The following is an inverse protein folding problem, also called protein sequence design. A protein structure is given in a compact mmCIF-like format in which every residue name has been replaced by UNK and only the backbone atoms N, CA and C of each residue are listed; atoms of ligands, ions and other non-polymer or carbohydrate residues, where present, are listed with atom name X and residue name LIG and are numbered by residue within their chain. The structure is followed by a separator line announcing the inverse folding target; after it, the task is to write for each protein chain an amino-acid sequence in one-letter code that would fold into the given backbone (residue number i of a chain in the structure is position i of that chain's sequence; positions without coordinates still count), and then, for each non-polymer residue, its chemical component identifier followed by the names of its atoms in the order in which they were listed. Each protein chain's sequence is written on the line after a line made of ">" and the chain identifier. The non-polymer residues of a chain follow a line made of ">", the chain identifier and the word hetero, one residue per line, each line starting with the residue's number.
data_IF_371648245737
#
_entry.id   IF_371648245737
#
_cell.length_a   1.000
_cell.length_b   1.000
_cell.length_c   1.000
_cell.angle_alpha   90.00
_cell.angle_beta   90.00
_cell.angle_gamma   90.00
#
_symmetry.space_group_name_H-M   'P 1'
#
loop_
_entity.id
_entity.type
_entity.pdbx_description
1 polymer ?
#
# COMPACT_ATOMS: atom_id res chain seq x y z
N UNK A 1 8.83 -22.81 15.42
CA UNK A 1 9.17 -22.61 13.98
C UNK A 1 10.40 -20.99 13.94
N UNK A 2 11.80 -21.12 13.74
CA UNK A 2 11.66 -19.73 14.04
C UNK A 2 11.73 -18.96 12.17
N UNK A 3 11.66 -18.12 12.62
CA UNK A 3 11.84 -17.53 11.10
C UNK A 3 13.33 -16.24 11.15
N UNK A 4 14.24 -16.41 9.92
CA UNK A 4 15.10 -15.55 10.18
C UNK A 4 14.99 -14.35 8.93
N UNK A 5 15.24 -13.52 9.27
CA UNK A 5 15.19 -12.33 8.42
C UNK A 5 16.67 -11.57 7.56
N UNK A 6 17.17 -11.65 6.21
CA UNK A 6 18.01 -11.21 6.40
C UNK A 6 18.26 -9.23 6.32
N UNK A 7 18.54 -8.35 6.42
CA UNK A 7 18.84 -6.89 5.67
C UNK A 7 20.56 -7.68 5.24
N UNK A 8 19.89 -7.33 3.71
CA UNK A 8 20.90 -7.09 2.25
C UNK A 8 20.59 -6.56 1.58
N UNK A 9 21.48 -5.51 1.18
CA UNK A 9 21.08 -4.54 0.12
C UNK A 9 21.73 -5.05 -1.43
N UNK A 10 22.24 -6.15 -0.84
CA UNK A 10 23.54 -6.14 -2.14
C UNK A 10 22.82 -7.41 -3.48
N UNK A 11 21.90 -8.06 -2.55
CA UNK A 11 20.93 -8.69 -3.56
C UNK A 11 21.30 -10.24 -3.62
N UNK A 12 22.46 -10.93 -2.73
CA UNK A 12 23.29 -11.85 -2.90
C UNK A 12 22.43 -13.15 -3.46
N UNK A 13 22.47 -13.92 -4.19
CA UNK A 13 21.98 -15.19 -4.63
C UNK A 13 21.50 -16.14 -3.47
N UNK A 14 20.94 -16.79 -3.38
CA UNK A 14 20.86 -18.03 -2.89
C UNK A 14 21.18 -17.77 -0.85
N UNK A 15 21.07 -16.59 -0.74
CA UNK A 15 21.16 -15.99 0.38
C UNK A 15 19.70 -16.51 1.34
N UNK A 16 18.62 -16.56 0.66
CA UNK A 16 16.91 -17.00 1.28
C UNK A 16 16.94 -18.51 0.93
N UNK A 17 18.16 -19.45 0.64
CA UNK A 17 17.98 -20.77 -0.08
C UNK A 17 18.30 -21.84 1.07
N UNK A 18 17.62 -22.73 1.55
CA UNK A 18 18.62 -24.21 2.35
C UNK A 18 19.56 -24.13 2.85
N UNK A 19 20.26 -24.12 3.93
CA UNK A 19 21.29 -24.74 3.85
C UNK A 19 22.35 -25.85 2.55
N UNK A 20 20.87 -26.83 2.93
CA UNK A 20 21.12 -28.31 2.23
C UNK A 20 21.23 -28.18 0.72
N UNK A 21 20.75 -26.92 0.59
CA UNK A 21 20.82 -26.57 -1.28
C UNK A 21 22.01 -25.85 -1.34
N UNK A 22 23.03 -25.78 -0.60
CA UNK A 22 23.89 -24.60 -0.52
C UNK A 22 23.63 -23.17 -0.37
N UNK A 23 22.73 -22.51 -0.07
CA UNK A 23 22.08 -21.67 0.28
C UNK A 23 23.00 -20.84 1.86
N UNK A 24 22.59 -19.64 2.29
CA UNK A 24 22.77 -19.49 3.29
C UNK A 24 21.58 -19.44 4.87
N UNK A 25 20.80 -19.48 4.26
CA UNK A 25 19.58 -20.42 4.95
C UNK A 25 18.51 -19.03 5.87
N UNK A 26 18.89 -17.89 5.65
CA UNK A 26 17.55 -17.29 5.61
C UNK A 26 16.40 -17.49 5.45
N UNK A 27 15.29 -17.39 5.81
CA UNK A 27 13.43 -17.27 5.35
C UNK A 27 13.36 -16.78 4.82
N UNK A 28 13.75 -15.11 4.89
CA UNK A 28 13.22 -14.15 4.16
C UNK A 28 14.53 -12.99 4.35
N UNK A 29 14.54 -12.18 3.33
CA UNK A 29 15.56 -10.71 2.67
C UNK A 29 14.39 -9.39 2.47
N UNK A 30 14.38 -8.40 3.14
CA UNK A 30 14.00 -6.93 3.10
C UNK A 30 14.48 -6.50 1.45
N UNK A 31 13.53 -6.25 0.49
CA UNK A 31 13.29 -5.55 -0.49
C UNK A 31 13.35 -4.00 -0.49
N UNK A 32 15.04 -3.91 -0.03
CA UNK A 32 14.96 -2.74 -0.05
C UNK A 32 14.99 -1.53 -1.27
N UNK A 33 15.18 -2.26 -2.55
CA UNK A 33 14.65 -1.26 -3.47
C UNK A 33 13.52 -0.55 -3.53
N UNK A 34 12.11 -0.76 -3.18
CA UNK A 34 11.02 -0.56 -3.18
C UNK A 34 10.93 0.78 -2.25
N UNK A 35 11.43 0.69 -1.07
CA UNK A 35 11.21 2.49 -0.57
C UNK A 35 12.41 3.22 -1.12
N UNK A 36 13.47 3.00 -2.29
CA UNK A 36 14.01 4.03 -2.89
C UNK A 36 13.39 4.28 -4.34
N UNK A 37 12.67 3.38 -4.63
CA UNK A 37 11.66 3.78 -6.26
C UNK A 37 10.81 4.58 -5.59
N UNK A 38 10.54 4.70 -4.33
CA UNK A 38 9.26 5.21 -3.82
C UNK A 38 9.92 7.30 -3.60
N UNK A 39 10.80 7.22 -3.24
CA UNK A 39 11.70 8.44 -2.92
C UNK A 39 12.11 8.93 -4.53
N UNK A 40 12.09 7.98 -5.45
CA UNK A 40 12.78 8.34 -6.72
C UNK A 40 11.45 8.77 -7.25
N UNK A 41 10.55 8.59 -7.15
CA UNK A 41 9.25 8.77 -7.66
C UNK A 41 8.71 10.09 -7.15
N UNK A 42 8.73 10.17 -5.96
CA UNK A 42 8.25 11.42 -4.88
C UNK A 42 9.11 12.63 -4.95
N UNK A 43 10.61 12.41 -5.69
CA UNK A 43 10.95 13.59 -5.55
C UNK A 43 11.69 14.02 -6.99
N UNK A 44 11.65 12.87 -7.88
CA UNK A 44 12.45 13.14 -8.99
C UNK A 44 11.58 13.17 -10.26
N UNK A 45 11.03 11.84 -10.30
CA UNK A 45 9.59 11.91 -11.77
C UNK A 45 8.54 13.17 -12.03
N UNK A 46 8.77 14.01 -10.96
CA UNK A 46 7.87 14.96 -11.14
C UNK A 46 6.04 15.03 -10.95
N UNK A 47 5.52 15.56 -12.18
CA UNK A 47 4.02 15.26 -11.86
C UNK A 47 3.41 14.09 -11.82
N UNK A 48 2.47 13.90 -11.56
CA UNK A 48 1.93 12.48 -11.12
C UNK A 48 1.40 11.65 -12.88
N UNK A 49 1.27 12.59 -13.92
CA UNK A 49 0.85 12.45 -15.13
C UNK A 49 2.01 11.60 -15.39
N UNK A 50 3.38 12.11 -15.57
CA UNK A 50 4.37 11.09 -15.54
C UNK A 50 4.94 10.06 -15.14
N UNK A 51 4.39 9.52 -14.19
CA UNK A 51 4.64 8.19 -13.34
C UNK A 51 4.66 7.07 -14.70
N UNK A 52 5.72 6.42 -14.51
CA UNK A 52 5.79 5.26 -15.19
C UNK A 52 4.82 4.07 -15.07
N UNK A 53 4.01 3.45 -15.23
CA UNK A 53 3.22 1.95 -14.34
C UNK A 53 3.94 1.09 -14.37
N UNK A 54 4.87 1.27 -16.05
CA UNK A 54 5.85 -0.30 -16.15
C UNK A 54 6.80 -0.22 -15.20
N UNK A 55 7.84 0.55 -15.03
CA UNK A 55 8.59 0.79 -13.72
C UNK A 55 8.41 0.83 -12.41
N UNK A 56 7.12 1.16 -11.95
CA UNK A 56 7.00 0.75 -10.86
C UNK A 56 6.30 -1.07 -10.59
N UNK A 57 5.69 -1.20 -11.46
CA UNK A 57 5.48 -2.61 -11.69
C UNK A 57 6.88 -3.43 -11.69
N UNK A 58 7.56 -3.04 -12.63
CA UNK A 58 9.24 -4.03 -12.90
C UNK A 58 9.64 -4.03 -11.07
N UNK A 59 9.74 -2.63 -10.46
CA UNK A 59 10.15 -2.44 -8.94
C UNK A 59 10.09 -3.51 -8.12
N UNK A 60 8.56 -3.94 -8.01
CA UNK A 60 7.50 -4.57 -7.45
C UNK A 60 7.94 -6.25 -7.34
N UNK A 61 7.91 -6.60 -8.88
CA UNK A 61 8.28 -7.78 -9.30
C UNK A 61 9.25 -8.23 -9.75
N UNK A 62 10.73 -7.60 -9.62
CA UNK A 62 11.96 -7.65 -9.59
C UNK A 62 13.02 -8.53 -8.83
N UNK A 63 12.23 -9.53 -8.61
CA UNK A 63 12.66 -10.63 -7.10
C UNK A 63 13.01 -11.89 -7.93
N UNK A 64 13.56 -12.51 -6.61
CA UNK A 64 14.35 -13.78 -7.28
C UNK A 64 13.18 -15.14 -7.32
N UNK A 65 13.34 -15.96 -8.30
CA UNK A 65 11.69 -16.75 -7.79
C UNK A 65 12.32 -17.70 -6.96
N UNK A 66 11.67 -18.34 -5.62
CA UNK A 66 12.30 -18.86 -5.23
C UNK A 66 12.94 -18.55 -3.56
N UNK A 67 12.89 -17.10 -3.81
CA UNK A 67 13.40 -16.55 -2.36
C UNK A 67 12.66 -15.30 -1.94
N UNK A 68 11.75 -15.59 -0.52
CA UNK A 68 10.62 -14.67 -0.22
C UNK A 68 11.24 -13.36 0.06
N UNK A 69 10.67 -12.74 0.21
CA UNK A 69 11.14 -11.05 0.20
C UNK A 69 10.17 -10.27 0.67
N UNK A 70 10.47 -9.35 1.92
CA UNK A 70 9.76 -8.74 2.95
C UNK A 70 9.51 -7.26 2.51
N UNK A 71 8.35 -6.78 1.95
CA UNK A 71 8.34 -5.57 1.11
C UNK A 71 7.78 -4.69 1.60
N UNK A 72 8.14 -3.36 1.93
CA UNK A 72 7.78 -2.19 2.74
C UNK A 72 7.82 -0.81 1.72
N UNK A 73 6.80 -0.02 2.08
CA UNK A 73 6.90 1.61 1.46
C UNK A 73 7.84 2.24 1.68
N UNK A 74 8.06 2.44 2.91
CA UNK A 74 9.29 3.15 3.58
C UNK A 74 9.80 2.53 4.68
N UNK A 75 10.87 2.72 5.22
CA UNK A 75 11.78 2.15 6.38
C UNK A 75 11.89 2.75 7.40
N UNK A 76 12.48 2.47 8.66
CA UNK A 76 12.94 3.46 9.64
C UNK A 76 14.02 4.39 9.17
N UNK A 77 14.58 4.66 8.13
CA UNK A 77 15.71 5.38 8.19
C UNK A 77 15.32 6.92 7.18
N UNK A 78 14.50 6.31 6.22
CA UNK A 78 13.46 8.20 5.79
C UNK A 78 12.42 8.47 6.54
N UNK A 79 12.20 7.60 8.23
CA UNK A 79 11.63 8.38 9.24
C UNK A 79 12.83 9.35 10.03
N UNK A 80 14.41 8.75 9.66
CA UNK A 80 15.22 9.93 10.70
C UNK A 80 15.32 11.45 10.33
N UNK A 81 15.80 12.12 10.75
CA UNK A 81 16.03 13.46 10.48
C UNK A 81 17.16 13.35 9.13
N UNK A 82 16.77 14.20 8.26
CA UNK A 82 17.22 14.25 7.23
C UNK A 82 16.88 13.85 6.05
N UNK A 83 15.89 13.19 6.18
CA UNK A 83 14.86 12.15 4.60
C UNK A 83 13.17 12.72 5.32
N UNK A 84 12.21 12.39 4.11
CA UNK A 84 11.38 12.53 4.59
C UNK A 84 10.28 11.43 4.54
N UNK A 85 9.25 11.41 5.29
CA UNK A 85 8.32 9.89 5.24
C UNK A 85 7.91 10.33 3.45
N UNK A 86 6.73 8.58 3.20
CA UNK A 86 5.82 9.44 2.43
C UNK A 86 4.71 10.20 2.86
N UNK A 87 4.47 10.01 3.76
CA UNK A 87 3.08 11.21 4.04
C UNK A 87 3.55 12.52 3.90
N UNK A 88 4.94 13.07 3.94
CA UNK A 88 5.86 14.50 3.92
C UNK A 88 6.16 14.36 3.14
N UNK A 89 6.68 13.62 1.83
CA UNK A 89 6.92 13.81 0.69
C UNK A 89 5.13 14.04 -0.04
N UNK A 90 4.23 13.81 0.12
CA UNK A 90 2.87 13.92 -0.70
C UNK A 90 2.11 15.51 0.18
N UNK A 91 2.44 15.63 1.02
CA UNK A 91 1.41 16.75 2.17
C UNK A 91 2.71 17.77 2.35
N UNK A 92 3.39 18.21 2.66
CA UNK A 92 4.74 18.89 3.16
C UNK A 92 4.08 19.70 4.36
N UNK A 93 4.49 21.09 4.23
CA UNK A 93 3.79 21.95 5.27
C UNK A 93 2.30 21.71 5.35
N UNK A 94 1.31 21.51 4.64
CA UNK A 94 -0.17 21.46 4.80
C UNK A 94 -0.49 20.28 5.28
N UNK A 95 0.53 18.90 6.14
CA UNK A 95 0.09 18.70 7.10
C UNK A 95 -0.03 18.94 8.54
N UNK A 96 0.57 20.77 9.02
CA UNK A 96 0.37 20.71 9.52
C UNK A 96 -0.83 21.98 10.23
N UNK A 97 -1.67 21.96 9.28
CA UNK A 97 -2.43 22.94 9.21
C UNK A 97 -3.65 22.60 8.75
N UNK A 98 -4.11 21.66 7.57
CA UNK A 98 -4.99 21.00 6.48
C UNK A 98 -5.42 19.78 7.37
N UNK A 99 -4.72 19.01 8.35
CA UNK A 99 -5.20 17.52 8.59
C UNK A 99 -6.30 17.32 9.34
N UNK A 100 -6.58 18.55 9.56
CA UNK A 100 -8.75 18.81 10.40
C UNK A 100 -9.48 19.14 9.74
N UNK A 101 -10.15 17.72 10.14
CA UNK A 101 -11.95 17.18 9.51
C UNK A 101 -12.35 18.66 9.61
N UNK A 102 -12.25 19.71 10.09
CA UNK A 102 -12.94 20.76 10.74
C UNK A 102 -13.12 22.19 9.45
N UNK A 103 -11.84 21.85 8.82
CA UNK A 103 -11.54 22.82 8.00
C UNK A 103 -11.88 21.80 6.58
N UNK A 104 -11.94 22.61 5.16
CA UNK A 104 -12.42 21.82 3.93
C UNK A 104 -10.94 21.38 3.17
N UNK A 105 -11.07 20.10 2.82
CA UNK A 105 -10.09 19.38 1.88
C UNK A 105 -9.51 20.67 0.88
N UNK A 106 -8.29 20.29 1.01
CA UNK A 106 -7.30 21.24 -0.06
C UNK A 106 -6.70 19.88 -1.30
N UNK A 107 -6.32 20.43 -2.58
CA UNK A 107 -6.17 19.22 -3.91
C UNK A 107 -5.23 18.58 -3.18
N UNK A 108 -4.20 19.54 -2.54
CA UNK A 108 -2.57 18.62 -1.46
C UNK A 108 -2.88 17.57 -0.66
N UNK A 109 -3.95 17.48 0.28
CA UNK A 109 -4.14 16.85 1.41
C UNK A 109 -4.95 15.36 0.65
N UNK A 110 -6.24 15.69 -0.25
CA UNK A 110 -6.59 14.71 -1.09
C UNK A 110 -5.96 13.83 -1.39
N UNK A 111 -5.12 14.51 -2.48
CA UNK A 111 -4.41 13.78 -3.16
C UNK A 111 -2.98 12.84 -2.35
N UNK A 112 -2.46 13.05 -1.11
CA UNK A 112 -1.36 12.72 -0.43
C UNK A 112 -2.08 12.03 0.68
N UNK A 113 -3.43 11.48 0.87
CA UNK A 113 -4.41 10.55 2.03
C UNK A 113 -4.38 9.97 0.85
N UNK A 114 -4.60 9.98 -0.54
CA UNK A 114 -4.97 8.78 -1.73
C UNK A 114 -4.15 8.12 -2.10
N UNK A 115 -2.75 8.88 -2.31
CA UNK A 115 -1.93 8.20 -2.69
C UNK A 115 -0.98 7.44 -1.80
N UNK A 116 -0.91 7.81 -0.28
CA UNK A 116 -0.36 7.10 0.73
C UNK A 116 -1.22 5.72 0.88
N UNK A 117 -1.92 5.60 0.80
CA UNK A 117 -2.83 4.25 1.03
C UNK A 117 -2.63 3.33 -0.33
N UNK A 118 -2.73 4.14 -2.02
CA UNK A 118 -2.11 3.55 -2.57
C UNK A 118 -0.77 2.93 -2.60
N UNK A 119 0.29 3.62 -2.65
CA UNK A 119 1.52 3.04 -2.42
C UNK A 119 1.75 1.97 -1.60
N UNK A 120 1.02 2.32 -0.44
CA UNK A 120 1.02 0.93 0.84
C UNK A 120 0.56 -0.27 0.23
N UNK A 121 -0.54 -0.26 -0.16
CA UNK A 121 -1.53 -1.39 -1.06
C UNK A 121 -0.72 -1.72 -1.92
N UNK A 122 -0.46 -0.94 -2.76
CA UNK A 122 0.19 -1.49 -4.36
C UNK A 122 1.96 -2.40 -3.77
N UNK A 123 2.47 -1.89 -2.67
CA UNK A 123 3.81 -2.44 -1.96
C UNK A 123 3.47 -3.94 -1.48
N UNK A 124 2.74 -3.52 -0.67
CA UNK A 124 2.08 -4.91 0.27
C UNK A 124 1.45 -6.52 -0.87
N UNK A 125 0.89 -5.78 -2.14
CA UNK A 125 -0.18 -6.45 -3.01
C UNK A 125 0.83 -6.90 -3.49
N UNK A 126 1.88 -6.29 -4.39
CA UNK A 126 2.88 -7.05 -5.26
C UNK A 126 4.57 -7.08 -5.33
N UNK A 127 4.82 -6.10 -4.27
CA UNK A 127 6.26 -6.33 -3.93
C UNK A 127 7.06 -7.87 -3.19
N UNK A 128 5.71 -8.48 -2.43
CA UNK A 128 6.91 -9.77 -1.41
C UNK A 128 6.02 -10.52 -1.19
N UNK A 129 6.48 -11.66 -0.26
CA UNK A 129 5.32 -12.71 0.38
C UNK A 129 5.56 -12.37 2.10
N UNK A 130 5.82 -11.16 2.04
CA UNK A 130 5.42 -10.36 3.67
C UNK A 130 5.42 -8.91 3.63
N UNK A 131 5.16 -8.32 4.57
CA UNK A 131 5.06 -6.82 4.27
C UNK A 131 5.64 -6.55 5.57
N UNK A 132 5.85 -5.23 5.88
CA UNK A 132 6.57 -4.75 7.29
C UNK A 132 6.30 -3.18 7.10
N UNK A 133 6.11 -2.74 8.16
CA UNK A 133 5.66 -1.00 8.14
C UNK A 133 6.26 -0.65 10.04
N UNK A 134 6.90 0.47 9.53
CA UNK A 134 7.48 1.06 10.59
C UNK A 134 6.58 1.92 11.30
N UNK A 135 6.97 1.79 12.52
CA UNK A 135 5.57 2.58 13.40
C UNK A 135 5.52 4.19 13.55
N UNK A 136 3.91 4.26 13.18
CA UNK A 136 3.49 5.87 12.84
C UNK A 136 3.20 5.67 11.19
N UNK A 137 4.11 5.29 10.88
CA UNK A 137 4.24 5.31 9.49
C UNK A 137 2.67 4.55 8.48
N UNK A 138 1.65 4.04 9.30
CA UNK A 138 0.55 3.08 8.90
C UNK A 138 -0.59 4.52 9.34
N UNK A 139 -0.67 5.41 9.93
CA UNK A 139 -1.16 6.66 9.97
C UNK A 139 -0.81 7.97 9.07
N UNK A 140 0.39 7.66 8.51
CA UNK A 140 1.06 8.91 7.93
C UNK A 140 1.63 9.48 9.63
N UNK A 141 2.04 9.26 10.04
CA UNK A 141 3.16 10.41 11.26
C UNK A 141 3.71 11.17 10.34
N UNK A 142 3.61 12.51 10.56
CA UNK A 142 4.35 13.98 10.75
C UNK A 142 5.44 14.16 11.07
N UNK A 143 6.47 14.86 11.03
CA UNK A 143 7.42 15.77 11.22
C UNK A 143 8.45 14.46 10.84
N UNK A 144 9.57 14.46 11.65
CA UNK A 144 10.34 13.13 11.47
C UNK A 144 10.90 12.40 12.88
N UNK A 145 11.76 11.42 12.90
CA UNK A 145 12.18 11.33 14.34
C UNK A 145 14.09 11.56 14.32
N UNK A 146 14.18 12.17 15.71
CA UNK A 146 15.55 12.71 15.76
C UNK A 146 15.78 12.45 17.61
N UNK A 147 16.93 11.56 17.29
CA UNK A 147 17.66 11.27 18.76
C UNK A 147 18.32 12.06 19.57
N UNK A 148 18.04 12.53 20.66
CA UNK A 148 18.84 13.37 21.42
C UNK A 148 20.12 12.72 21.43
N UNK A 149 21.03 14.10 20.65
CA UNK A 149 22.38 13.81 20.29
C UNK A 149 23.60 15.33 21.13
N UNK A 150 24.38 15.60 20.48
CA UNK A 150 25.51 16.61 21.05
C UNK A 150 25.94 16.56 19.72
N UNK A 151 26.31 17.93 19.50
CA UNK A 151 27.37 18.55 18.51
C UNK A 151 28.28 17.02 17.69
N UNK A 152 28.49 16.81 16.40
CA UNK A 152 29.87 15.58 16.43
C UNK A 152 30.02 16.39 14.93
N UNK A 153 31.17 15.89 14.86
CA UNK A 153 31.73 15.48 13.38
C UNK A 153 32.08 14.76 12.88
N UNK A 154 31.39 14.58 11.43
CA UNK A 154 31.31 13.75 10.65
C UNK A 154 32.83 12.96 10.04
N UNK A 155 32.71 11.72 10.30
CA UNK A 155 34.39 11.11 10.51
C UNK A 155 34.80 10.95 9.20
N UNK A 156 34.00 10.99 7.76
CA UNK A 156 34.04 11.04 6.62
C UNK A 156 34.91 11.96 6.19
N UNK A 157 33.66 12.77 6.38
CA UNK A 157 33.87 14.18 5.47
C UNK A 157 34.41 15.46 6.60
N UNK A 158 34.81 15.46 7.83
CA UNK A 158 35.13 16.15 8.58
C UNK A 158 34.45 17.79 8.90
N UNK A 159 32.89 17.40 8.38
CA UNK A 159 31.39 18.05 8.45
C UNK A 159 31.43 18.48 10.05
N UNK A 160 31.15 19.62 10.51
CA UNK A 160 30.32 19.91 11.52
C UNK A 160 29.29 19.61 11.67
N UNK A 161 28.63 18.69 12.55
CA UNK A 161 26.96 18.80 12.26
C UNK A 161 26.65 18.72 13.63
N UNK A 162 25.57 20.35 13.93
CA UNK A 162 25.06 20.82 14.75
C UNK A 162 24.00 19.20 15.28
N UNK A 163 24.46 19.45 16.46
CA UNK A 163 23.34 18.38 17.90
C UNK A 163 21.98 18.89 18.13
N UNK A 164 21.03 18.53 18.57
CA UNK A 164 19.98 19.39 19.12
C UNK A 164 19.54 19.29 20.55
N UNK A 165 20.75 19.62 21.11
CA UNK A 165 20.96 20.00 22.43
C UNK A 165 19.83 19.02 23.50
N UNK A 166 20.42 17.15 23.29
CA UNK A 166 19.86 16.58 23.89
C UNK A 166 18.33 16.01 23.81
N UNK A 167 17.54 17.29 22.92
CA UNK A 167 16.24 17.12 22.79
C UNK A 167 15.52 15.66 22.52
N UNK A 168 14.48 15.48 23.63
CA UNK A 168 13.61 14.49 23.01
C UNK A 168 12.33 14.95 22.47
N UNK A 169 12.14 16.12 22.15
CA UNK A 169 10.68 16.52 21.10
C UNK A 169 10.33 15.92 19.60
N UNK A 170 11.93 15.28 19.17
CA UNK A 170 11.33 14.10 18.06
C UNK A 170 11.17 12.97 18.34
N UNK A 171 11.84 12.34 19.56
CA UNK A 171 11.94 11.21 20.07
C UNK A 171 10.95 10.34 20.35
N UNK A 172 9.86 10.65 20.27
CA UNK A 172 8.60 10.09 20.15
C UNK A 172 7.57 9.41 19.36
N UNK A 173 6.53 9.13 19.07
CA UNK A 173 5.08 8.29 18.50
C UNK A 173 4.03 9.50 19.20
N UNK A 174 3.29 10.25 18.04
CA UNK A 174 1.85 10.88 18.56
C UNK A 174 1.10 9.78 17.79
N UNK A 175 0.61 8.51 18.73
CA UNK A 175 -0.60 7.75 18.39
C UNK A 175 -1.93 8.39 19.01
N UNK A 176 -1.76 9.54 20.02
CA UNK A 176 -2.92 10.54 20.00
C UNK A 176 -3.40 11.18 18.51
N UNK A 177 -3.10 11.30 17.65
CA UNK A 177 -3.20 11.61 16.37
C UNK A 177 -4.50 11.01 15.75
N UNK A 178 -4.19 9.71 15.81
CA UNK A 178 -5.36 8.53 15.46
C UNK A 178 -6.43 8.61 16.19
N UNK A 179 -6.39 8.42 17.78
CA UNK A 179 -7.87 8.63 18.31
C UNK A 179 -8.58 9.92 18.15
N UNK A 180 -7.94 11.05 17.70
CA UNK A 180 -8.65 12.60 17.89
C UNK A 180 -9.43 12.69 16.44
N UNK A 181 -10.79 11.93 16.75
CA UNK A 181 -12.21 11.57 15.54
C UNK A 181 -11.44 13.52 14.55
N UNK A 182 -11.57 14.48 14.88
CA UNK A 182 -11.39 16.00 14.30
C UNK A 182 -9.73 15.56 13.37
N UNK A 183 -8.97 14.94 13.54
CA UNK A 183 -7.88 14.92 12.46
C UNK A 183 -7.78 13.59 11.43
N UNK A 184 -7.70 13.44 10.15
CA UNK A 184 -7.55 12.94 9.10
C UNK A 184 -6.61 11.60 9.17
N UNK A 185 -5.83 11.47 10.34
CA UNK A 185 -4.90 10.35 10.69
C UNK A 185 -5.93 9.01 10.61
N UNK A 186 -6.91 9.32 11.04
CA UNK A 186 -7.96 7.96 11.68
C UNK A 186 -7.94 7.25 10.28
N UNK A 187 -7.91 8.19 8.99
CA UNK A 187 -8.35 7.57 7.97
C UNK A 187 -7.15 6.68 7.31
N UNK A 188 -5.98 6.76 7.63
CA UNK A 188 -4.96 6.24 6.56
C UNK A 188 -4.66 5.06 7.59
N UNK A 189 -4.78 5.40 9.60
CA UNK A 189 -4.58 4.24 10.30
C UNK A 189 -5.87 3.10 9.66
N UNK A 190 -6.95 3.59 9.49
CA UNK A 190 -8.42 2.61 9.06
C UNK A 190 -8.08 1.57 7.97
N UNK A 191 -7.61 2.52 7.30
CA UNK A 191 -7.20 1.87 5.77
C UNK A 191 -6.16 0.78 6.12
N UNK A 192 -5.29 1.14 6.62
CA UNK A 192 -3.64 0.36 6.99
C UNK A 192 -4.56 -1.24 7.88
N UNK A 193 -5.44 -0.67 8.95
CA UNK A 193 -6.70 -2.06 9.66
C UNK A 193 -7.28 -2.58 8.03
N UNK A 194 -7.65 -2.46 7.64
CA UNK A 194 -8.61 -3.09 6.37
C UNK A 194 -7.73 -3.63 5.37
N UNK A 195 -6.57 -3.20 4.96
CA UNK A 195 -5.99 -3.73 4.16
C UNK A 195 -4.96 -5.10 5.12
N UNK A 196 -4.71 -5.11 6.00
CA UNK A 196 -4.55 -5.85 6.98
C UNK A 196 -5.35 -7.08 6.92
N UNK A 197 -6.47 -6.76 7.36
CA UNK A 197 -7.52 -7.51 7.60
C UNK A 197 -7.60 -8.39 6.54
N UNK A 198 -7.54 -7.58 5.19
CA UNK A 198 -7.94 -8.70 3.48
C UNK A 198 -6.95 -9.42 3.72
N UNK A 199 -5.65 -8.95 3.77
CA UNK A 199 -4.35 -9.95 3.79
C UNK A 199 -3.99 -11.15 4.49
N UNK A 200 -4.29 -10.74 5.66
CA UNK A 200 -5.04 -12.01 6.55
C UNK A 200 -6.24 -12.93 6.30
N UNK A 201 -7.37 -12.65 5.77
CA UNK A 201 -8.30 -13.13 5.16
C UNK A 201 -7.96 -13.95 3.88
N UNK A 202 -7.53 -13.01 3.25
CA UNK A 202 -7.27 -14.14 1.60
C UNK A 202 -5.83 -14.83 1.96
N UNK A 203 -4.98 -14.19 2.48
CA UNK A 203 -3.71 -14.93 2.73
C UNK A 203 -2.87 -14.73 1.32
N UNK A 204 -3.50 -13.79 0.33
CA UNK A 204 -2.48 -13.16 -0.83
C UNK A 204 -1.23 -13.56 -0.88
N UNK A 205 -0.55 -12.89 0.50
CA UNK A 205 1.03 -12.99 0.31
C UNK A 205 1.22 -14.37 0.75
N UNK A 206 0.96 -15.51 0.94
CA UNK A 206 1.89 -16.52 0.74
C UNK A 206 1.13 -17.21 -0.40
N UNK A 207 0.39 -16.53 -1.13
CA UNK A 207 0.06 -16.89 -2.59
C UNK A 207 1.51 -17.03 -3.73
N UNK A 208 1.43 -18.30 -4.15
CA UNK A 208 2.08 -18.33 -6.01
C UNK A 208 1.33 -17.88 -6.58
N UNK A 209 0.04 -17.47 -7.08
CA UNK A 209 -0.05 -17.10 -7.61
C UNK A 209 0.14 -15.22 -7.79
N UNK A 210 0.64 -14.97 -8.67
CA UNK A 210 0.99 -13.76 -9.10
C UNK A 210 1.11 -13.06 -10.69
N UNK A 211 -0.19 -12.40 -11.09
CA UNK A 211 0.14 -12.16 -12.71
C UNK A 211 -0.60 -10.46 -12.69
N UNK A 212 0.40 -9.85 -13.32
CA UNK A 212 0.33 -8.53 -13.97
C UNK A 212 -0.45 -7.97 -15.10
N UNK A 213 -1.30 -8.02 -15.43
CA UNK A 213 -2.71 -7.49 -16.80
C UNK A 213 -2.53 -6.16 -17.35
N UNK A 214 -2.14 -5.52 -16.62
CA UNK A 214 -2.49 -4.22 -17.03
C UNK A 214 -1.27 -3.07 -16.44
N UNK A 215 -0.87 -2.63 -17.23
CA UNK A 215 0.23 -1.62 -16.81
C UNK A 215 0.22 -0.35 -17.79
N UNK A 216 -1.08 0.43 -17.71
CA UNK A 216 -1.28 1.49 -18.53
C UNK A 216 -0.72 2.93 -18.34
N UNK A 217 0.47 3.05 -19.01
CA UNK A 217 0.49 4.58 -19.04
C UNK A 217 -0.04 5.58 -19.53
N UNK A 218 -1.10 5.25 -20.58
CA UNK A 218 -2.08 5.76 -20.89
C UNK A 218 -3.11 6.78 -20.05
N UNK A 219 -3.35 5.67 -19.33
CA UNK A 219 -4.93 5.02 -18.50
C UNK A 219 -4.07 5.29 -16.75
N UNK A 220 -3.15 5.55 -16.68
CA UNK A 220 -2.06 5.98 -15.44
C UNK A 220 -3.22 4.65 -14.63
N UNK A 221 -3.16 3.23 -15.64
CA UNK A 221 -4.03 2.42 -14.54
C UNK A 221 -2.88 0.86 -14.53
N UNK A 222 -3.03 -0.15 -13.40
CA UNK A 222 -2.54 -0.64 -12.84
C UNK A 222 -3.22 -2.12 -12.34
N UNK A 223 -3.21 -3.13 -13.25
CA UNK A 223 -4.22 -4.48 -12.94
C UNK A 223 -3.25 -5.61 -12.73
N UNK A 224 -3.55 -6.29 -11.18
CA UNK A 224 -2.92 -7.23 -10.92
C UNK A 224 -3.88 -8.42 -10.46
N UNK A 225 -3.57 -9.88 -10.32
CA UNK A 225 -3.88 -10.74 -9.89
C UNK A 225 -2.75 -11.21 -8.61
N UNK A 226 -3.45 -11.81 -7.03
CA UNK A 226 -2.72 -12.15 -5.99
C UNK A 226 -3.07 -13.12 -5.54
N UNK A 227 -2.82 -14.22 -5.37
CA UNK A 227 -3.75 -15.10 -5.00
C UNK A 227 -5.22 -15.53 -5.67
N UNK A 228 -6.38 -15.14 -4.87
CA UNK A 228 -7.76 -15.40 -5.80
C UNK A 228 -8.07 -13.96 -5.82
N UNK A 229 -7.38 -12.93 -5.45
CA UNK A 229 -7.88 -11.47 -5.33
C UNK A 229 -7.51 -10.61 -6.77
N UNK A 230 -8.06 -9.88 -7.52
CA UNK A 230 -7.40 -8.76 -8.03
C UNK A 230 -7.63 -7.71 -7.84
N UNK A 231 -6.90 -6.83 -8.30
CA UNK A 231 -6.79 -5.62 -7.68
C UNK A 231 -6.13 -4.74 -8.71
N UNK A 232 -6.99 -3.64 -8.64
CA UNK A 232 -6.83 -2.20 -9.61
C UNK A 232 -6.43 -1.18 -9.23
N UNK A 233 -5.64 -0.20 -9.47
CA UNK A 233 -4.98 0.70 -9.04
C UNK A 233 -5.03 1.99 -10.36
N UNK A 234 -5.91 2.92 -10.17
CA UNK A 234 -5.73 4.19 -11.15
C UNK A 234 -5.07 4.98 -10.29
N UNK A 235 -3.46 5.39 -10.81
CA UNK A 235 -2.90 6.39 -10.33
C UNK A 235 -3.34 7.74 -10.98
N UNK A 236 -4.26 7.61 -12.31
CA UNK A 236 -5.08 8.87 -12.89
C UNK A 236 -4.86 9.90 -12.10
N UNK A 237 -4.41 11.30 -11.93
CA UNK A 237 -4.23 12.39 -11.35
C UNK A 237 -5.75 13.17 -11.38
N UNK A 238 -6.91 12.76 -12.17
CA UNK A 238 -7.75 13.58 -12.91
C UNK A 238 -8.99 12.66 -13.51
N UNK A 239 -8.25 11.74 -14.24
CA UNK A 239 -9.63 10.74 -14.86
C UNK A 239 -9.60 9.68 -14.17
N UNK A 240 -11.31 9.34 -14.63
CA UNK A 240 -12.30 8.37 -13.71
C UNK A 240 -12.52 7.38 -15.22
N UNK A 241 -12.59 6.23 -14.66
CA UNK A 241 -13.14 5.28 -15.66
C UNK A 241 -14.17 4.52 -15.68
N UNK A 242 -15.37 5.33 -15.73
CA UNK A 242 -16.87 4.29 -16.34
C UNK A 242 -16.52 2.87 -17.35
N UNK A 243 -17.22 1.91 -16.75
CA UNK A 243 -16.93 0.72 -17.34
C UNK A 243 -15.43 0.06 -18.05
N UNK A 244 -14.89 0.45 -17.07
CA UNK A 244 -13.40 -0.18 -17.13
C UNK A 244 -12.99 -1.63 -17.35
N UNK A 245 -12.92 -2.44 -18.34
CA UNK A 245 -12.71 -3.58 -18.34
C UNK A 245 -11.13 -4.14 -17.76
N UNK A 246 -11.72 -5.26 -16.77
CA UNK A 246 -10.51 -5.72 -15.86
C UNK A 246 -10.72 -7.20 -16.25
N UNK A 247 -9.18 -8.07 -16.80
CA UNK A 247 -9.27 -9.12 -16.82
C UNK A 247 -8.69 -9.98 -15.27
N UNK A 248 -9.44 -11.64 -15.83
CA UNK A 248 -9.11 -12.01 -14.35
C UNK A 248 -9.28 -13.69 -15.17
N UNK A 249 -8.54 -14.63 -14.22
CA UNK A 249 -8.26 -15.58 -14.06
C UNK A 249 -9.75 -16.48 -14.26
N UNK A 250 -10.61 -16.09 -13.23
CA UNK A 250 -12.09 -17.24 -13.00
C UNK A 250 -12.92 -16.65 -13.28
N UNK A 251 -14.31 -17.00 -14.51
CA UNK A 251 -15.28 -16.59 -14.62
C UNK A 251 -16.35 -17.09 -13.40
N UNK A 252 -16.52 -15.79 -12.92
CA UNK A 252 -16.96 -15.95 -11.30
C UNK A 252 -17.95 -14.61 -11.53
N UNK A 253 -18.58 -14.39 -10.36
CA UNK A 253 -19.54 -13.27 -9.62
C UNK A 253 -18.00 -12.74 -8.57
N UNK A 254 -17.82 -11.71 -8.75
CA UNK A 254 -16.58 -10.68 -7.98
C UNK A 254 -17.25 -10.08 -6.93
N UNK A 255 -16.50 -9.77 -5.36
CA UNK A 255 -17.45 -8.63 -4.77
C UNK A 255 -15.95 -7.65 -4.41
N UNK A 256 -16.32 -6.28 -4.23
CA UNK A 256 -15.07 -5.85 -3.65
C UNK A 256 -15.21 -5.59 -2.35
N UNK A 257 -13.76 -6.06 -1.97
CA UNK A 257 -13.87 -6.54 -0.42
C UNK A 257 -12.44 -5.40 -0.13
N UNK A 258 -11.91 -4.53 -0.71
CA UNK A 258 -11.31 -3.16 -0.24
C UNK A 258 -11.55 -2.35 -1.46
N UNK A 259 -11.62 -0.82 -0.95
CA UNK A 259 -11.51 0.19 -1.57
C UNK A 259 -11.22 1.20 -1.11
N UNK A 260 -10.39 1.71 -1.47
CA UNK A 260 -9.33 3.03 -0.68
C UNK A 260 -10.43 4.35 -0.79
N UNK A 261 -11.54 4.51 -1.61
CA UNK A 261 -12.83 4.80 -1.81
C UNK A 261 -13.89 5.23 -0.89
N UNK A 262 -13.85 4.23 0.02
CA UNK A 262 -14.81 4.21 1.25
C UNK A 262 -14.68 5.48 2.60
N UNK A 263 -15.62 6.12 2.66
CA UNK A 263 -15.56 7.07 3.41
C UNK A 263 -15.10 7.07 4.62
N UNK A 264 -15.00 6.10 5.18
CA UNK A 264 -14.14 5.85 6.43
C UNK A 264 -12.67 5.80 6.01
N UNK A 265 -12.35 5.70 5.21
CA UNK A 265 -10.79 5.41 4.78
C UNK A 265 -10.44 7.32 4.24
N UNK A 266 -11.30 8.45 4.10
CA UNK A 266 -11.43 9.62 3.69
C UNK A 266 -11.52 9.75 2.70
N UNK A 267 -12.36 8.37 1.50
CA UNK A 267 -12.69 8.90 0.05
C UNK A 267 -13.76 9.24 0.11
N UNK A 268 -14.66 9.42 -1.38
CA UNK A 268 -15.50 10.05 -2.10
C UNK A 268 -16.96 9.32 -1.77
N UNK A 269 -16.77 8.23 -1.28
CA UNK A 269 -17.77 6.82 -1.72
C UNK A 269 -18.55 6.83 -2.93
N UNK A 270 -17.63 6.90 -4.40
CA UNK A 270 -18.11 6.71 -5.61
C UNK A 270 -17.33 5.34 -6.06
N UNK A 271 -16.93 4.83 -5.12
CA UNK A 271 -16.65 3.42 -5.18
C UNK A 271 -16.41 2.68 -3.28
N UNK A 272 -18.07 2.35 -3.02
CA UNK A 272 -18.02 2.05 -2.09
C UNK A 272 -18.50 0.66 -1.76
N UNK A 273 -17.38 -0.08 -0.17
CA UNK A 273 -17.95 -1.58 -0.23
C UNK A 273 -19.60 -1.81 -0.44
N UNK A 274 -19.85 -1.00 0.72
CA UNK A 274 -21.38 -0.73 1.44
C UNK A 274 -22.10 -0.74 0.28
N UNK A 275 -22.35 -0.66 -0.75
CA UNK A 275 -23.29 -0.24 -1.70
C UNK A 275 -22.34 -0.55 -3.07
N UNK A 276 -21.32 -1.03 -3.37
CA UNK A 276 -20.99 -1.46 -4.77
C UNK A 276 -21.54 -3.04 -5.30
N UNK A 277 -22.44 -2.92 -6.61
CA UNK A 277 -22.50 -4.05 -6.91
C UNK A 277 -21.71 -5.43 -7.10
N UNK A 278 -22.29 -6.47 -6.97
CA UNK A 278 -21.37 -7.67 -7.37
C UNK A 278 -20.73 -7.59 -9.19
N UNK A 279 -19.97 -8.15 -9.49
CA UNK A 279 -19.26 -7.40 -10.34
C UNK A 279 -19.11 -9.51 -11.57
N UNK A 280 -19.86 -9.32 -12.42
CA UNK A 280 -19.78 -10.49 -13.30
C UNK A 280 -19.04 -10.36 -14.04
N UNK A 281 -17.74 -11.85 -14.15
CA UNK A 281 -17.21 -12.16 -15.34
C UNK A 281 -17.61 -12.43 -15.98
N UNK A 282 -17.36 -12.04 -17.19
CA UNK A 282 -17.85 -12.45 -18.95
C UNK A 282 -16.85 -13.39 -19.11
N UNK A 283 -17.52 -14.32 -20.38
CA UNK A 283 -16.31 -15.12 -21.28
C UNK A 283 -15.93 -14.56 -22.39
N UNK A 284 -14.85 -13.53 -21.66
CA UNK A 284 -14.28 -12.21 -22.59
C UNK A 284 -13.05 -12.17 -22.45
N UNK A 285 -11.79 -12.85 -23.12
CA UNK A 285 -10.59 -13.15 -23.14
C UNK A 285 -9.91 -10.88 -23.33
N UNK A 286 -9.59 -11.18 -22.11
CA UNK A 286 -8.83 -9.14 -22.40
C UNK A 286 -7.62 -9.16 -21.10
N UNK A 287 -6.99 -8.39 -22.18
CA UNK A 287 -5.29 -8.73 -21.34
C UNK A 287 -4.37 -9.71 -20.87
N UNK A 288 -4.66 -10.98 -21.30
CA UNK A 288 -4.54 -12.36 -21.59
C UNK A 288 -4.50 -13.13 -20.71
N UNK A 289 -6.13 -12.58 -19.99
CA UNK A 289 -6.83 -13.36 -18.98
C UNK A 289 -8.19 -13.97 -19.59
N UNK A 290 -8.84 -15.09 -19.25
CA UNK A 290 -9.83 -15.82 -20.44
C UNK A 290 -10.85 -15.01 -19.72
N UNK A 291 -11.18 -14.47 -18.56
CA UNK A 291 -12.90 -13.67 -18.68
C UNK A 291 -12.08 -12.64 -18.20
N UNK A 292 -13.50 -11.50 -18.18
CA UNK A 292 -13.08 -10.32 -17.52
C UNK A 292 -14.82 -9.46 -16.85
N UNK A 293 -14.65 -8.19 -16.24
CA UNK A 293 -15.96 -7.82 -15.81
C UNK A 293 -15.38 -5.96 -16.23
N UNK A 294 -16.68 -5.66 -16.26
CA UNK A 294 -16.34 -4.08 -16.19
C UNK A 294 -16.29 -3.64 -14.59
N UNK A 295 -15.58 -2.67 -14.42
CA UNK A 295 -16.10 -1.61 -13.00
C UNK A 295 -15.90 0.22 -13.48
N UNK A 296 -15.92 0.45 -12.54
CA UNK A 296 -15.96 1.87 -11.76
C UNK A 296 -14.74 2.08 -11.47
N UNK A 297 -13.83 2.75 -11.98
CA UNK A 297 -12.59 3.13 -11.89
C UNK A 297 -11.91 4.59 -11.57
N UNK A 298 -12.52 5.00 -10.24
CA UNK A 298 -12.39 6.47 -9.58
C UNK A 298 -10.86 7.19 -10.26
N UNK A 299 -10.54 8.28 -10.21
CA UNK A 299 -9.18 8.54 -10.05
C UNK A 299 -8.58 8.67 -8.76
N UNK A 300 -7.43 8.07 -8.60
CA UNK A 300 -6.29 7.87 -7.27
C UNK A 300 -7.10 7.11 -6.87
N UNK A 301 -7.23 5.78 -6.88
CA UNK A 301 -7.99 5.13 -5.76
C UNK A 301 -7.40 3.32 -5.98
N UNK A 302 -7.54 2.90 -5.15
CA UNK A 302 -7.67 1.23 -5.45
C UNK A 302 -8.79 0.51 -4.88
N UNK A 303 -8.74 -0.19 -5.81
CA UNK A 303 -10.09 -1.45 -5.30
C UNK A 303 -9.80 -2.99 -5.42
N UNK A 304 -9.98 -3.64 -4.41
CA UNK A 304 -9.49 -5.04 -4.91
C UNK A 304 -10.58 -5.85 -4.12
N UNK A 305 -11.27 -7.10 -5.57
CA UNK A 305 -12.16 -7.59 -5.72
C UNK A 305 -11.63 -8.95 -5.26
N UNK A 306 -12.56 -10.01 -4.91
CA UNK A 306 -12.59 -10.97 -5.01
C UNK A 306 -14.04 -12.27 -5.20
N UNK A 307 -13.69 -13.56 -5.46
CA UNK A 307 -14.75 -14.23 -5.56
C UNK A 307 -15.71 -13.93 -4.86
N UNK A 308 -16.96 -14.03 -5.34
CA UNK A 308 -18.53 -13.43 -4.37
C UNK A 308 -18.28 -14.61 -2.73
N UNK A 309 -18.17 -15.76 -3.18
CA UNK A 309 -18.46 -16.95 -2.51
C UNK A 309 -17.43 -17.03 -1.10
N UNK A 310 -16.08 -16.63 -1.92
CA UNK A 310 -14.78 -16.44 -1.02
C UNK A 310 -14.99 -15.34 0.00
N UNK A 311 -15.40 -14.29 -0.75
CA UNK A 311 -15.73 -13.03 0.41
C UNK A 311 -17.04 -13.01 1.02
N UNK A 312 -17.93 -13.49 1.21
CA UNK A 312 -19.01 -13.72 1.60
C UNK A 312 -18.59 -14.77 3.27
N UNK A 313 -17.51 -16.16 2.44
CA UNK A 313 -17.34 -16.94 3.75
C UNK A 313 -15.90 -16.31 4.65
N UNK A 314 -15.32 -15.56 3.60
CA UNK A 314 -13.81 -14.56 4.78
C UNK A 314 -14.00 -13.75 5.83
N UNK A 315 -15.00 -13.30 5.03
CA UNK A 315 -15.36 -11.90 5.73
C UNK A 315 -16.59 -11.79 6.53
N UNK A 316 -17.43 -12.49 6.08
CA UNK A 316 -18.64 -13.08 6.90
C UNK A 316 -19.90 -12.23 6.38
N UNK A 317 -19.90 -11.85 5.09
CA UNK A 317 -21.09 -11.24 4.36
C UNK A 317 -22.31 -12.01 4.21
N UNK A 318 -22.37 -13.36 5.09
CA UNK A 318 -23.37 -14.30 4.60
C UNK A 318 -24.46 -13.55 5.07
N UNK A 319 -25.96 -13.53 3.96
CA UNK A 319 -27.30 -12.74 4.22
C UNK A 319 -28.21 -14.19 5.22
N UNK A 320 -27.44 -14.08 6.42
CA UNK A 320 -28.26 -14.55 7.73
C UNK A 320 -28.14 -13.76 9.09
N UNK A 321 -28.19 -11.93 8.66
CA UNK A 321 -28.37 -11.17 9.84
C UNK A 321 -30.09 -10.55 10.00
N UNK A 322 -30.93 -10.48 9.07
CA UNK A 322 -31.86 -10.27 8.78
C UNK A 322 -33.59 -11.50 8.68
N UNK A 323 -33.25 -11.99 9.78
CA UNK A 323 -34.04 -13.32 10.25
C UNK A 323 -34.14 -13.90 11.57
N UNK A 324 -33.60 -12.94 13.19
CA UNK A 324 -33.34 -13.40 14.01
C UNK A 324 -33.98 -12.68 15.02
N UNK A 325 -34.33 -11.21 14.89
CA UNK A 325 -34.59 -10.27 15.71
C UNK A 325 -36.25 -9.80 15.70
N UNK A 326 -36.90 -10.74 15.40
CA UNK A 326 -38.67 -11.11 15.50
C UNK A 326 -39.13 -12.35 16.55
N UNK A 327 -38.80 -12.64 17.23
CA UNK A 327 -38.96 -13.91 17.89
C UNK A 327 -37.83 -13.75 19.05
N UNK A 328 -38.56 -13.05 20.30
CA UNK A 328 -38.30 -13.05 21.66
C UNK A 328 -39.14 -12.37 22.45
#
# INVERSE_FOLDING_TARGET
>A
KMTTIAEDVSGMPTLCRPVKEGGVGFDYRLQMAIADKWIEVLSEWGPDENWDMGNLVFTMENRRYGEKCISYAESHDQALVGDKTTAFWLMDAEMYTNMSTLVPDTPTISRGIALHKMIRQFTMGLGGEGYLNFMGNEFGHPEWIDFPRDDRVEASTGKFIPGNGNSYHLCRRRFDLTDMDHLRYKYLNAFDGAMNKVAGAFKYLASSHQYTSCKSDADKVIVFERGDLVFVFNWNPTQSFSDYRIGCKEKTTYKLVLSSDNPEFGGYSNLWTYTAPEFIAEDYAFNGRPASFLAYVPSRTVAVYAPADLADKLLGYSSESTAADTAA
#
